data_IF_974821554725
#
_entry.id   IF_974821554725
#
_cell.length_a   1.000
_cell.length_b   1.000
_cell.length_c   1.000
_cell.angle_alpha   90.00
_cell.angle_beta   90.00
_cell.angle_gamma   90.00
#
_symmetry.space_group_name_H-M   'P 1'
#
loop_
_entity.id
_entity.type
_entity.pdbx_description
1 polymer ?
#
# COMPACT_ATOMS: atom_id res chain seq x y z
N UNK A 1 15.12 -9.20 -19.47
CA UNK A 1 15.49 -8.96 -17.64
C UNK A 1 14.29 -9.20 -17.21
N UNK A 2 14.24 -9.97 -16.21
CA UNK A 2 13.19 -10.17 -15.20
C UNK A 2 12.22 -8.98 -14.86
N UNK A 3 11.67 -8.82 -14.47
CA UNK A 3 10.82 -7.56 -13.10
C UNK A 3 11.35 -7.09 -12.09
N UNK A 4 12.48 -8.36 -11.92
CA UNK A 4 13.57 -7.52 -10.23
C UNK A 4 14.68 -6.55 -11.21
N UNK A 5 15.46 -7.25 -12.01
CA UNK A 5 16.55 -6.45 -12.73
C UNK A 5 15.77 -5.46 -13.21
N UNK A 6 14.46 -5.00 -13.99
CA UNK A 6 14.13 -3.91 -14.74
C UNK A 6 13.67 -2.90 -13.34
N UNK A 7 13.33 -3.38 -12.58
CA UNK A 7 12.97 -2.23 -11.11
C UNK A 7 14.31 -1.72 -10.71
N UNK A 8 15.32 -2.65 -10.57
CA UNK A 8 16.68 -2.44 -9.85
C UNK A 8 17.32 -1.61 -10.94
N UNK A 9 17.53 -1.86 -12.28
CA UNK A 9 18.51 -0.87 -12.95
C UNK A 9 17.56 0.49 -13.36
N UNK A 10 16.03 0.57 -12.87
CA UNK A 10 15.06 1.77 -13.09
C UNK A 10 15.99 2.77 -11.73
N UNK A 11 15.77 2.27 -10.81
CA UNK A 11 16.65 2.74 -9.71
C UNK A 11 17.47 3.03 -9.63
N UNK A 12 18.83 2.25 -10.38
CA UNK A 12 20.34 2.86 -10.35
C UNK A 12 20.42 3.14 -11.84
N UNK A 13 19.06 3.90 -11.94
CA UNK A 13 19.41 4.40 -13.75
C UNK A 13 20.45 3.72 -14.71
N UNK A 14 20.64 2.50 -14.72
CA UNK A 14 21.46 1.50 -15.52
C UNK A 14 21.35 1.07 -16.62
N UNK A 15 19.80 1.71 -17.24
CA UNK A 15 19.26 1.64 -18.20
C UNK A 15 18.83 -0.09 -18.35
N UNK A 16 17.31 0.31 -17.95
CA UNK A 16 16.75 -0.99 -18.20
C UNK A 16 15.69 -1.40 -19.55
N UNK A 17 15.25 -2.00 -19.68
CA UNK A 17 15.33 -2.87 -20.87
C UNK A 17 13.75 -2.31 -21.10
N UNK A 18 13.25 -1.80 -20.46
CA UNK A 18 11.69 -0.49 -20.31
C UNK A 18 11.36 -0.27 -19.44
N UNK A 19 10.26 0.62 -19.24
CA UNK A 19 10.18 1.54 -18.18
C UNK A 19 9.35 0.26 -17.35
N UNK A 20 9.78 0.28 -15.93
CA UNK A 20 8.89 -0.86 -15.16
C UNK A 20 7.67 -0.18 -14.79
N UNK A 21 6.66 -1.03 -14.73
CA UNK A 21 4.94 -0.52 -14.33
C UNK A 21 5.03 -0.97 -12.61
N UNK A 22 3.90 -0.41 -11.87
CA UNK A 22 3.68 -0.82 -10.70
C UNK A 22 1.90 -0.30 -10.80
N UNK A 23 0.99 -1.43 -10.52
CA UNK A 23 -0.23 -1.47 -10.66
C UNK A 23 -0.45 -0.95 -8.83
N UNK A 24 -1.14 -0.15 -8.75
CA UNK A 24 -1.37 0.37 -7.30
C UNK A 24 -3.03 1.04 -7.28
N UNK A 25 -3.93 0.07 -7.89
CA UNK A 25 -5.53 0.09 -7.65
C UNK A 25 -5.76 -0.36 -6.44
N UNK A 26 -7.02 0.82 -6.24
CA UNK A 26 -8.02 0.69 -4.99
C UNK A 26 -9.31 0.10 -5.18
N UNK A 27 -9.93 -0.18 -4.45
CA UNK A 27 -10.99 -1.64 -4.21
C UNK A 27 -12.09 -1.32 -5.12
N UNK A 28 -12.31 0.26 -5.22
CA UNK A 28 -13.98 1.09 -6.10
C UNK A 28 -12.98 0.72 -7.56
N UNK A 29 -12.36 0.79 -8.15
CA UNK A 29 -11.54 -0.01 -9.95
C UNK A 29 -11.93 -0.96 -10.25
N UNK A 30 -11.41 -2.31 -8.79
CA UNK A 30 -12.48 -3.97 -9.48
C UNK A 30 -13.64 -3.56 -8.64
N UNK A 31 -14.02 -2.83 -8.29
CA UNK A 31 -16.07 -2.95 -8.21
C UNK A 31 -16.42 -2.54 -8.94
N UNK A 32 -15.82 -1.12 -10.05
CA UNK A 32 -16.56 -0.72 -11.21
C UNK A 32 -15.89 -1.22 -12.68
N UNK A 33 -14.78 -1.89 -12.34
CA UNK A 33 -13.91 -2.54 -13.66
C UNK A 33 -13.87 -3.80 -13.88
N UNK A 34 -14.14 -4.46 -12.71
CA UNK A 34 -13.84 -5.89 -12.43
C UNK A 34 -12.69 -6.67 -13.72
N UNK A 35 -13.34 -7.70 -14.19
CA UNK A 35 -13.04 -8.48 -15.81
C UNK A 35 -11.93 -7.21 -16.44
N UNK A 36 -12.77 -6.22 -16.80
CA UNK A 36 -11.53 -5.29 -17.33
C UNK A 36 -10.06 -4.76 -17.23
N UNK A 37 -10.26 -4.76 -16.04
CA UNK A 37 -9.31 -4.10 -15.29
C UNK A 37 -7.96 -5.56 -15.30
N UNK A 38 -8.80 -6.66 -14.46
CA UNK A 38 -8.07 -7.93 -14.97
C UNK A 38 -7.04 -8.20 -16.40
N UNK A 39 -8.25 -7.96 -17.45
CA UNK A 39 -7.36 -8.17 -18.66
C UNK A 39 -6.41 -7.20 -18.70
N UNK A 40 -6.46 -5.91 -18.78
CA UNK A 40 -5.57 -5.14 -18.46
C UNK A 40 -4.42 -5.49 -17.23
N UNK A 41 -4.75 -6.27 -16.46
CA UNK A 41 -3.22 -6.15 -15.39
C UNK A 41 -2.39 -7.37 -15.69
N UNK A 42 -3.36 -8.32 -17.00
CA UNK A 42 -2.75 -9.50 -17.89
C UNK A 42 -1.73 -8.74 -19.02
N UNK A 43 -2.41 -8.30 -20.17
CA UNK A 43 -1.75 -7.60 -21.10
C UNK A 43 -0.62 -6.88 -20.04
N UNK A 44 -0.70 -6.13 -19.45
CA UNK A 44 0.34 -4.85 -18.87
C UNK A 44 1.26 -5.79 -17.40
N UNK A 45 1.72 -6.64 -17.53
CA UNK A 45 2.14 -7.51 -15.93
C UNK A 45 2.47 -6.25 -15.09
N UNK A 46 2.62 -5.85 -13.77
CA UNK A 46 3.41 -5.20 -12.66
C UNK A 46 4.33 -6.16 -12.86
N UNK A 47 5.67 -4.90 -12.60
CA UNK A 47 7.00 -5.45 -12.20
C UNK A 47 7.51 -5.26 -10.96
N UNK A 48 6.70 -5.02 -9.87
CA UNK A 48 6.57 -5.03 -8.03
C UNK A 48 5.58 -6.03 -7.94
N UNK A 49 5.85 -6.81 -6.72
CA UNK A 49 4.79 -7.53 -6.40
C UNK A 49 4.36 -6.76 -5.16
N UNK A 50 2.78 -6.70 -5.21
CA UNK A 50 2.29 -6.58 -3.50
C UNK A 50 2.62 -7.12 -2.75
N UNK A 51 3.25 -6.57 -1.47
CA UNK A 51 3.57 -7.46 -0.08
C UNK A 51 2.36 -7.12 0.81
N UNK A 52 1.87 -6.22 0.90
CA UNK A 52 0.50 -5.71 1.75
C UNK A 52 0.72 -3.82 1.88
N UNK A 53 -0.32 -3.31 2.87
CA UNK A 53 -0.12 -2.44 3.12
C UNK A 53 1.23 -2.12 4.04
N UNK A 54 1.96 -0.83 4.13
CA UNK A 54 2.58 -0.48 4.92
C UNK A 54 2.24 0.11 6.67
N UNK A 55 0.43 0.41 6.38
CA UNK A 55 -0.36 0.67 7.54
C UNK A 55 -1.63 0.11 7.46
N UNK A 56 -2.30 0.14 8.50
CA UNK A 56 -3.66 -0.19 9.20
C UNK A 56 -4.52 0.55 9.06
N UNK A 57 -5.91 0.53 9.34
CA UNK A 57 -6.97 1.23 9.66
C UNK A 57 -7.56 2.24 8.93
N UNK A 58 -6.81 2.73 7.82
CA UNK A 58 -7.81 3.72 6.41
C UNK A 58 -8.79 3.65 6.25
N UNK A 59 -9.45 2.06 5.96
CA UNK A 59 -10.09 2.13 5.92
C UNK A 59 -11.51 1.90 6.52
N UNK A 60 -11.02 1.55 7.99
CA UNK A 60 -11.74 1.07 9.02
C UNK A 60 -12.48 -0.09 9.60
N UNK A 61 -13.64 -0.25 10.27
CA UNK A 61 -14.14 -1.30 10.38
C UNK A 61 -15.59 -1.20 9.61
N UNK A 62 -16.30 -0.46 9.29
CA UNK A 62 -16.99 -0.35 8.98
C UNK A 62 -17.33 1.46 8.16
N UNK A 63 -18.54 1.98 7.20
CA UNK A 63 -18.51 2.65 6.59
C UNK A 63 -18.78 3.81 7.65
N UNK A 64 -18.45 5.05 8.26
CA UNK A 64 -18.98 6.33 8.69
C UNK A 64 -18.44 5.97 10.06
N UNK A 65 -17.51 4.88 10.54
CA UNK A 65 -17.15 4.38 11.41
C UNK A 65 -15.57 4.86 11.71
N UNK A 66 -15.56 5.81 12.51
CA UNK A 66 -13.90 6.34 12.46
C UNK A 66 -12.95 5.46 13.25
N UNK A 67 -11.81 5.39 12.68
CA UNK A 67 -10.61 4.15 12.51
C UNK A 67 -9.52 5.23 12.78
N UNK A 68 -8.21 4.73 13.80
CA UNK A 68 -7.20 5.05 13.90
C UNK A 68 -6.32 4.36 13.48
N UNK A 69 -5.36 5.22 11.94
CA UNK A 69 -3.95 4.92 11.46
C UNK A 69 -3.29 4.27 12.17
N UNK A 70 -1.96 3.37 12.22
CA UNK A 70 -1.05 2.84 12.98
C UNK A 70 -0.27 4.26 13.36
N UNK A 71 -0.15 5.51 12.39
CA UNK A 71 0.04 6.51 12.82
C UNK A 71 -0.15 7.73 13.95
N UNK A 72 -1.57 6.95 14.02
CA UNK A 72 -2.47 7.83 14.90
C UNK A 72 -3.64 8.97 14.40
N UNK A 73 -3.96 8.92 13.43
CA UNK A 73 -4.32 9.44 12.59
C UNK A 73 -5.85 9.06 12.72
N UNK A 74 -7.16 9.80 12.66
CA UNK A 74 -8.57 9.53 12.32
C UNK A 74 -9.13 9.44 11.13
N UNK A 75 -9.43 8.25 10.71
CA UNK A 75 -9.85 7.98 9.08
C UNK A 75 -11.40 8.26 9.10
N UNK A 76 -12.13 8.32 8.23
CA UNK A 76 -13.86 7.90 8.11
C UNK A 76 -13.69 7.81 6.34
N UNK A 77 -14.56 6.29 6.54
CA UNK A 77 -14.13 5.70 4.98
C UNK A 77 -16.00 5.78 4.73
N UNK A 78 -16.33 6.73 3.51
CA UNK A 78 -17.67 6.95 3.43
C UNK A 78 -18.43 5.85 2.10
N UNK A 79 -16.98 5.44 1.30
CA UNK A 79 -17.82 4.15 0.40
C UNK A 79 -17.11 2.63 0.71
N UNK A 80 -16.76 1.65 0.56
CA UNK A 80 -15.69 0.66 -0.04
C UNK A 80 -15.08 0.75 -1.16
N UNK A 81 -15.07 1.68 -1.79
CA UNK A 81 -14.20 2.13 -2.89
C UNK A 81 -13.07 2.41 -2.57
N UNK A 82 -12.62 3.00 -1.81
CA UNK A 82 -11.39 4.22 -0.93
C UNK A 82 -11.47 3.82 0.12
N UNK A 83 -9.88 4.50 0.29
CA UNK A 83 -9.42 4.86 1.77
C UNK A 83 -10.87 5.49 2.44
N UNK A 84 -10.27 5.83 3.48
CA UNK A 84 -10.97 6.80 4.34
C UNK A 84 -10.38 8.74 3.98
N UNK A 85 -10.96 9.25 4.28
CA UNK A 85 -10.27 10.53 4.88
C UNK A 85 -9.75 11.32 6.51
N UNK A 86 -8.64 11.33 6.10
CA UNK A 86 -8.24 11.96 7.80
C UNK A 86 -9.55 13.05 8.03
N UNK A 87 -9.86 12.57 9.17
CA UNK A 87 -10.86 13.80 10.00
C UNK A 87 -9.94 14.25 11.15
N UNK A 88 -8.91 13.74 11.59
CA UNK A 88 -8.22 14.01 12.85
C UNK A 88 -6.62 13.86 12.78
N UNK A 89 -6.20 14.48 13.45
CA UNK A 89 -4.26 14.42 13.30
C UNK A 89 -4.31 14.21 14.79
N UNK A 90 -3.18 12.78 14.72
CA UNK A 90 -2.81 12.89 15.90
C UNK A 90 -1.68 13.80 16.87
N UNK A 91 -1.25 15.02 15.74
CA UNK A 91 -0.09 15.98 15.81
C UNK A 91 -0.80 17.42 15.32
N UNK A 92 -2.36 18.03 16.71
CA UNK A 92 -2.35 19.36 16.39
C UNK A 92 -1.75 20.49 16.56
N UNK A 93 -0.86 20.75 17.21
CA UNK A 93 -0.38 21.24 17.52
C UNK A 93 1.44 21.40 17.80
N UNK A 94 1.74 22.38 18.13
CA UNK A 94 3.20 21.97 18.46
C UNK A 94 3.63 21.86 20.04
N UNK A 95 3.53 21.52 20.54
CA UNK A 95 3.20 21.02 22.10
C UNK A 95 2.75 19.14 22.54
N UNK A 96 1.71 18.88 21.37
CA UNK A 96 1.43 17.80 20.83
C UNK A 96 2.70 16.58 20.23
N UNK A 97 3.55 17.63 19.21
CA UNK A 97 4.74 16.81 18.98
C UNK A 97 5.82 16.55 19.74
N UNK A 98 6.04 17.40 21.16
CA UNK A 98 6.74 16.66 22.06
C UNK A 98 6.38 15.74 23.24
N UNK A 99 5.25 14.91 22.76
CA UNK A 99 5.10 13.68 23.30
C UNK A 99 4.48 12.64 22.77
N UNK A 100 4.29 13.00 21.14
CA UNK A 100 3.93 12.32 20.14
C UNK A 100 5.44 11.05 19.69
N UNK A 101 4.51 9.82 20.01
CA UNK A 101 5.80 8.66 19.60
C UNK A 101 5.05 8.09 18.08
N UNK A 102 5.94 8.35 17.27
CA UNK A 102 5.85 7.36 16.15
C UNK A 102 5.86 5.96 16.02
N UNK A 103 4.85 5.07 15.29
CA UNK A 103 4.86 3.51 15.42
C UNK A 103 6.12 2.99 14.98
N UNK A 104 6.94 2.06 15.54
CA UNK A 104 7.88 1.35 14.93
C UNK A 104 7.66 0.66 13.27
N UNK A 105 8.06 1.49 12.81
CA UNK A 105 7.99 0.91 11.66
C UNK A 105 8.90 -0.62 11.03
N UNK A 106 9.68 -1.14 11.45
CA UNK A 106 10.63 -1.42 11.31
C UNK A 106 10.73 -3.09 11.64
N UNK A 107 9.80 -2.92 12.82
CA UNK A 107 9.87 -4.09 13.72
C UNK A 107 9.98 -5.26 13.37
N UNK A 108 10.50 -6.58 14.16
CA UNK A 108 10.76 -8.10 13.51
C UNK A 108 9.22 -8.49 12.94
N UNK A 109 8.29 -8.24 13.64
CA UNK A 109 6.75 -8.75 13.79
C UNK A 109 6.74 -8.43 12.01
N UNK A 110 7.27 -6.61 11.93
CA UNK A 110 6.49 -6.23 10.56
C UNK A 110 7.21 -6.92 8.89
N UNK A 111 8.71 -6.88 9.62
CA UNK A 111 9.35 -7.78 8.66
C UNK A 111 9.02 -9.58 8.67
N UNK A 112 8.61 -9.93 9.29
CA UNK A 112 8.20 -11.43 8.83
C UNK A 112 7.01 -11.57 8.08
N UNK A 113 6.29 -10.45 8.56
CA UNK A 113 4.66 -10.58 7.75
C UNK A 113 5.21 -9.99 6.19
N UNK A 114 6.13 -9.01 5.99
CA UNK A 114 6.36 -8.83 4.59
C UNK A 114 7.09 -10.04 4.06
N UNK A 115 7.80 -11.09 4.70
CA UNK A 115 8.47 -12.45 4.59
C UNK A 115 7.26 -12.86 4.10
N UNK A 116 6.28 -13.51 5.02
CA UNK A 116 4.94 -14.65 4.64
C UNK A 116 4.38 -13.69 3.77
N UNK A 117 4.07 -13.00 3.26
CA UNK A 117 3.35 -11.92 1.92
C UNK A 117 4.36 -12.39 0.93
N UNK A 118 5.21 -12.21 0.63
CA UNK A 118 6.35 -12.73 -0.19
C UNK A 118 6.17 -14.00 -0.49
N UNK A 119 6.31 -15.00 0.37
CA UNK A 119 6.51 -16.20 0.34
C UNK A 119 5.08 -16.99 -0.18
N UNK A 120 4.06 -16.35 0.18
CA UNK A 120 2.17 -16.31 -0.28
C UNK A 120 2.40 -15.68 -1.86
N UNK A 121 3.03 -14.50 -1.67
CA UNK A 121 2.31 -14.37 -3.39
C UNK A 121 3.37 -14.87 -4.27
N UNK A 122 4.29 -16.66 -4.19
CA UNK A 122 5.00 -16.58 -4.74
C UNK A 122 6.67 -16.21 -4.89
N UNK A 123 6.98 -15.45 -3.93
CA UNK A 123 8.06 -14.84 -4.34
C UNK A 123 9.19 -14.62 -5.64
N UNK A 124 8.27 -15.44 -6.79
CA UNK A 124 8.68 -15.32 -7.95
C UNK A 124 7.95 -14.90 -8.73
N UNK A 125 7.99 -14.01 -9.79
CA UNK A 125 8.11 -13.68 -11.05
C UNK A 125 9.11 -13.66 -12.40
#
# INVERSE_FOLDING_TARGET
MNSRERVIRAIEMSGPDCIPITHAALPGAFARHGAALEELYRRYPSDAISVGGATTGEFGPQIGVPSRDTWGSLWVRYTDEHKGQVVGCPIRDWEALKTYEPPDTASDALIAEIEANLRRNGGLR
#
